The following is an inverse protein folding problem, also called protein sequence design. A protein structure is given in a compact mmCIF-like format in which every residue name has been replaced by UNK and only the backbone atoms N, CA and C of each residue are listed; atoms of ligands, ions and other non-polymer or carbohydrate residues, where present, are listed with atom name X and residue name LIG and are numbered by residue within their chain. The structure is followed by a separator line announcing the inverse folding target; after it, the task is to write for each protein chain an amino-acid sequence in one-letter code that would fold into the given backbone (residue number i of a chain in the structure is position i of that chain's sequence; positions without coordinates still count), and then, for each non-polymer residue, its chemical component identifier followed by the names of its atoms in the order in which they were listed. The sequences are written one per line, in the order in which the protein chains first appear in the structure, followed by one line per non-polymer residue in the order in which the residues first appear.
data_IF_604749952613
#
_entry.id   IF_604749952613
#
_cell.length_a   1.000
_cell.length_b   1.000
_cell.length_c   1.000
_cell.angle_alpha   90.00
_cell.angle_beta   90.00
_cell.angle_gamma   90.00
#
_symmetry.space_group_name_H-M   'P 1'
#
loop_
_entity.id
_entity.type
_entity.pdbx_description
1 polymer ?
#
# COMPACT_ATOMS: atom_id res chain seq x y z
N UNK A 1 6.31 12.89 15.91
CA UNK A 1 6.32 12.64 14.99
C UNK A 1 5.49 11.29 14.51
N UNK A 2 4.47 11.22 14.25
CA UNK A 2 3.97 10.12 14.32
C UNK A 2 3.97 9.72 12.82
N UNK A 3 4.82 9.34 12.02
CA UNK A 3 5.26 8.85 10.89
C UNK A 3 4.25 7.37 10.43
N UNK A 4 3.93 7.29 10.05
CA UNK A 4 3.24 5.70 9.94
C UNK A 4 4.28 5.46 8.91
N UNK A 5 4.73 3.86 9.34
CA UNK A 5 5.61 3.68 8.40
C UNK A 5 5.06 2.75 7.19
N UNK A 6 4.11 2.94 7.03
CA UNK A 6 3.33 2.15 5.17
C UNK A 6 3.16 3.73 4.77
N UNK A 7 3.60 5.15 5.06
CA UNK A 7 3.66 6.04 3.97
C UNK A 7 5.02 5.91 3.39
N UNK A 8 6.07 5.67 4.12
CA UNK A 8 7.32 5.29 3.39
C UNK A 8 7.43 4.13 1.98
N UNK A 9 6.75 3.26 2.89
CA UNK A 9 6.22 2.02 1.46
C UNK A 9 5.56 2.56 0.58
N UNK A 10 4.38 3.06 0.73
CA UNK A 10 3.65 2.98 -0.29
C UNK A 10 4.43 4.45 -1.07
N UNK A 11 4.99 5.19 -0.69
CA UNK A 11 5.83 6.55 -1.78
C UNK A 11 7.16 5.34 -2.20
N UNK A 12 7.56 4.26 -1.50
CA UNK A 12 8.29 3.29 -2.64
C UNK A 12 7.60 2.97 -3.51
N UNK A 13 6.56 2.22 -3.45
CA UNK A 13 5.87 1.68 -4.63
C UNK A 13 5.52 2.07 -5.51
N UNK A 14 5.10 3.42 -5.66
CA UNK A 14 4.55 4.96 -6.32
C UNK A 14 6.11 5.13 -7.00
N UNK A 15 6.95 5.48 -6.82
CA UNK A 15 8.41 5.42 -6.98
C UNK A 15 8.68 4.12 -7.90
N UNK A 16 8.17 3.02 -7.85
CA UNK A 16 8.95 1.77 -8.53
C UNK A 16 10.02 1.75 -7.57
N UNK A 17 10.35 1.83 -6.63
CA UNK A 17 11.67 1.49 -5.62
C UNK A 17 11.25 0.03 -5.72
N UNK A 18 9.89 -0.56 -5.32
CA UNK A 18 9.26 -1.83 -5.00
C UNK A 18 8.41 -1.98 -5.85
N UNK A 19 7.96 -3.25 -6.21
CA UNK A 19 7.28 -3.54 -7.39
C UNK A 19 5.84 -4.27 -6.50
N UNK A 20 5.62 -4.48 -5.12
CA UNK A 20 4.68 -5.11 -4.78
C UNK A 20 4.66 -4.95 -3.24
N UNK A 21 3.60 -4.65 -2.76
CA UNK A 21 4.02 -4.21 -1.47
C UNK A 21 2.97 -4.89 -0.54
N UNK A 22 3.15 -5.95 0.69
CA UNK A 22 2.21 -6.71 1.06
C UNK A 22 1.94 -6.46 2.88
N UNK A 23 1.04 -6.64 2.96
CA UNK A 23 0.49 -5.87 4.21
C UNK A 23 -0.61 -7.13 5.09
N UNK A 24 -0.14 -7.42 6.06
CA UNK A 24 -0.34 -8.51 7.13
C UNK A 24 -1.48 -8.18 7.63
N UNK A 25 -2.78 -9.02 7.92
CA UNK A 25 -3.83 -8.72 8.67
C UNK A 25 -4.07 -7.88 9.51
N UNK A 26 -2.95 -7.95 10.51
CA UNK A 26 -2.77 -6.98 12.19
C UNK A 26 -2.41 -5.81 11.41
N UNK A 27 -1.73 -5.32 10.19
CA UNK A 27 -1.41 -4.06 9.99
C UNK A 27 -2.47 -3.42 8.99
N UNK A 28 -3.61 -3.95 8.47
CA UNK A 28 -4.72 -3.49 7.48
C UNK A 28 -4.89 -2.32 7.89
N UNK A 29 -5.35 -2.26 9.38
CA UNK A 29 -6.01 -0.66 9.34
C UNK A 29 -4.89 0.32 9.56
N UNK A 30 -3.73 0.05 10.34
CA UNK A 30 -3.10 0.85 10.16
C UNK A 30 -2.34 1.53 8.14
N UNK A 31 -2.61 0.75 7.24
CA UNK A 31 -2.33 0.72 6.10
C UNK A 31 -3.74 1.70 5.40
N UNK A 32 -4.28 1.34 5.87
CA UNK A 32 -6.02 2.09 5.47
C UNK A 32 -5.88 3.39 6.00
N UNK A 33 -5.23 3.50 7.06
CA UNK A 33 -5.26 5.21 7.40
C UNK A 33 -4.21 5.99 6.73
N UNK A 34 -3.31 5.37 6.41
CA UNK A 34 -2.88 5.83 4.83
C UNK A 34 -3.23 6.45 3.54
N UNK A 35 -3.83 5.27 3.58
CA UNK A 35 -4.26 4.53 1.73
C UNK A 35 -5.40 5.38 1.62
N UNK A 36 -6.61 5.96 2.44
CA UNK A 36 -7.33 6.60 2.45
C UNK A 36 -7.85 8.25 2.43
N UNK A 37 -6.19 8.39 2.51
CA UNK A 37 -6.14 9.93 2.38
C UNK A 37 -4.69 9.94 0.99
N UNK A 38 -4.94 9.31 0.29
CA UNK A 38 -3.94 9.49 -0.90
C UNK A 38 -4.88 10.10 -1.90
N UNK A 39 -4.35 10.75 -2.81
CA UNK A 39 -4.71 11.57 -4.04
C UNK A 39 -5.54 10.31 -5.28
N UNK A 40 -4.39 9.30 -5.21
CA UNK A 40 -4.62 8.60 -6.24
C UNK A 40 -4.56 7.08 -5.58
N UNK A 41 -4.95 6.92 -4.95
CA UNK A 41 -5.59 5.44 -4.11
C UNK A 41 -6.42 4.51 -4.94
N UNK A 42 -6.75 5.37 -6.06
CA UNK A 42 -7.22 4.29 -7.33
C UNK A 42 -6.71 3.68 -7.62
N UNK A 43 -4.95 4.55 -8.01
CA UNK A 43 -4.46 3.09 -8.67
C UNK A 43 -3.44 2.25 -7.62
N UNK A 44 -3.71 2.44 -6.65
CA UNK A 44 -3.72 1.35 -5.59
C UNK A 44 -3.99 -0.43 -5.68
N UNK A 45 -4.02 -0.97 -6.35
CA UNK A 45 -4.53 -2.42 -6.44
C UNK A 45 -4.37 -2.87 -5.69
N UNK A 46 -5.42 -3.60 -5.05
CA UNK A 46 -4.67 -5.21 -3.68
C UNK A 46 -5.25 -6.27 -4.11
N UNK A 47 -4.64 -7.07 -4.33
CA UNK A 47 -5.28 -8.68 -4.01
C UNK A 47 -4.59 -9.31 -2.92
N UNK A 48 -5.95 -10.37 -3.03
CA UNK A 48 -5.72 -11.22 -1.95
C UNK A 48 -4.66 -12.16 -1.98
N UNK A 49 -3.81 -12.34 -0.71
CA UNK A 49 -2.41 -13.60 -0.73
C UNK A 49 -2.93 -14.45 0.28
N UNK A 50 -1.94 -15.43 0.53
CA UNK A 50 -2.09 -16.50 0.82
C UNK A 50 -1.53 -15.83 3.08
N UNK A 51 -2.98 -16.99 3.41
CA UNK A 51 -3.12 -15.86 5.02
C UNK A 51 -3.80 -14.89 4.98
N UNK A 52 -4.27 -14.59 4.71
CA UNK A 52 -4.82 -13.43 4.63
C UNK A 52 -4.01 -12.13 4.63
N UNK A 53 -3.08 -11.94 4.06
CA UNK A 53 -2.30 -10.82 3.31
C UNK A 53 -2.88 -10.65 2.36
N UNK A 54 -2.76 -9.36 2.13
CA UNK A 54 -3.16 -8.32 0.49
C UNK A 54 -1.96 -7.81 0.74
N UNK A 55 -1.49 -8.17 -0.88
CA UNK A 55 -0.94 -7.61 -1.77
C UNK A 55 -1.22 -6.56 -2.38
N UNK A 56 -0.43 -5.22 -2.56
CA UNK A 56 -0.59 -4.50 -3.44
C UNK A 56 0.08 -3.78 -4.60
N UNK A 57 -0.54 -3.44 -5.29
CA UNK A 57 0.47 -2.79 -6.74
C UNK A 57 0.20 -1.43 -7.17
N UNK A 58 1.31 -0.82 -7.47
CA UNK A 58 0.23 0.50 -7.78
C UNK A 58 0.48 0.40 -9.52
N UNK A 59 -0.67 1.09 -10.07
CA UNK A 59 -0.93 0.80 -11.91
C UNK A 59 -0.94 2.11 -12.31
N UNK A 60 0.31 2.28 -12.62
CA UNK A 60 0.83 3.51 -13.73
C UNK A 60 -0.36 3.64 -14.65
N UNK A 61 -1.05 4.77 -14.40
CA UNK A 61 -1.44 4.99 -16.25
C UNK A 61 -0.19 5.91 -17.27
N UNK A 62 -0.08 5.28 -18.02
CA UNK A 62 0.51 6.20 -19.16
C UNK A 62 -0.19 7.42 -20.13
#
# INVERSE_FOLDING_TARGET
MNENPFEEQINALKEGTISELVIEPKDFTAFREVWKNLPDRMSIVGEAGLNGRIIYRYMKEE
#
